data_IF_718677714109
#
_entry.id   IF_718677714109
#
_cell.length_a   1.000
_cell.length_b   1.000
_cell.length_c   1.000
_cell.angle_alpha   90.00
_cell.angle_beta   90.00
_cell.angle_gamma   90.00
#
_symmetry.space_group_name_H-M   'P 1'
#
loop_
_entity.id
_entity.type
_entity.pdbx_description
1 polymer ?
#
# COMPACT_ATOMS: atom_id res chain seq x y z
N UNK A 1 0.14 18.85 -4.72
CA UNK A 1 -0.21 17.81 -5.41
C UNK A 1 0.67 17.05 -5.35
N UNK A 2 1.30 15.57 -5.82
CA UNK A 2 2.13 15.00 -6.05
C UNK A 2 2.23 15.15 -7.47
N UNK A 3 3.37 15.69 -8.56
CA UNK A 3 3.39 15.75 -9.47
C UNK A 3 4.51 14.60 -10.85
N UNK A 4 5.46 14.00 -9.78
CA UNK A 4 6.38 12.84 -10.26
C UNK A 4 5.79 11.45 -9.82
N UNK A 5 6.32 11.16 -11.19
CA UNK A 5 5.78 9.15 -11.43
C UNK A 5 6.14 8.70 -9.44
N UNK A 6 4.93 8.23 -9.21
CA UNK A 6 4.91 7.57 -8.06
C UNK A 6 4.28 5.90 -7.84
N UNK A 7 4.96 5.14 -7.51
CA UNK A 7 4.96 3.87 -7.46
C UNK A 7 4.23 3.71 -5.63
N UNK A 8 3.28 2.90 -5.51
CA UNK A 8 2.77 2.61 -4.58
C UNK A 8 3.00 0.71 -4.50
N UNK A 9 3.67 -0.09 -3.46
CA UNK A 9 3.49 -1.29 -3.58
C UNK A 9 3.15 -1.59 -2.26
N UNK A 10 1.89 -2.35 -2.01
CA UNK A 10 0.84 -2.51 -0.91
C UNK A 10 0.34 -3.75 -0.54
N UNK A 11 1.13 -4.76 0.59
CA UNK A 11 0.64 -5.71 0.84
C UNK A 11 -1.18 -5.37 1.74
N UNK A 12 -1.72 -6.36 0.69
CA UNK A 12 -3.18 -6.17 0.87
C UNK A 12 -3.57 -6.65 2.53
N UNK A 13 -2.75 -7.61 3.49
CA UNK A 13 -2.96 -8.02 4.38
C UNK A 13 -2.66 -7.21 5.12
N UNK A 14 -2.08 -5.73 5.22
CA UNK A 14 -1.97 -4.90 6.28
C UNK A 14 -2.73 -4.15 6.74
N UNK A 15 -2.82 -4.02 8.29
CA UNK A 15 -3.73 -3.32 9.01
C UNK A 15 -3.68 -2.66 9.85
N UNK A 16 -2.55 -1.68 9.58
CA UNK A 16 -1.48 -0.92 10.25
C UNK A 16 -2.37 0.46 10.36
N UNK A 17 -3.05 0.64 11.80
CA UNK A 17 -3.79 1.86 12.01
C UNK A 17 -3.30 2.45 13.49
N UNK A 18 -3.00 3.95 13.50
CA UNK A 18 -2.37 4.21 14.29
C UNK A 18 -3.46 4.73 15.40
N UNK A 19 -3.55 4.17 17.23
CA UNK A 19 -4.62 4.43 17.91
C UNK A 19 -5.46 3.32 18.22
N UNK A 20 -5.08 2.37 16.39
CA UNK A 20 -5.91 1.27 16.95
C UNK A 20 -7.21 0.77 17.86
N UNK A 21 -6.18 0.90 18.96
CA UNK A 21 -6.42 0.40 21.03
C UNK A 21 -7.70 1.36 21.84
N UNK A 22 -7.71 2.58 20.72
CA UNK A 22 -8.43 3.81 21.92
C UNK A 22 -9.72 4.22 21.01
N UNK A 23 -10.36 3.10 20.01
CA UNK A 23 -11.36 3.41 19.23
C UNK A 23 -12.57 2.06 19.61
N UNK A 24 -13.93 2.60 19.10
CA UNK A 24 -14.47 1.51 19.53
C UNK A 24 -14.34 0.20 18.67
N UNK A 25 -15.29 -0.76 18.78
CA UNK A 25 -15.11 -2.12 18.24
C UNK A 25 -15.36 -1.94 16.50
N UNK A 26 -16.45 -1.12 16.30
CA UNK A 26 -17.13 -1.24 14.92
C UNK A 26 -16.44 0.24 14.37
N UNK A 27 -15.42 1.00 15.25
CA UNK A 27 -14.29 1.83 14.01
C UNK A 27 -13.05 1.44 14.26
N UNK A 28 -12.65 0.02 15.08
CA UNK A 28 -11.54 -0.24 14.56
C UNK A 28 -11.61 -1.61 13.38
N UNK A 29 -12.55 -1.51 12.81
CA UNK A 29 -12.85 -2.98 12.01
C UNK A 29 -12.96 -1.68 10.55
N UNK A 30 -12.95 -1.20 10.64
CA UNK A 30 -12.95 -0.18 9.25
C UNK A 30 -11.49 0.56 9.18
N UNK A 31 -10.45 0.23 10.16
CA UNK A 31 -9.24 0.99 10.45
C UNK A 31 -8.51 0.11 9.67
N UNK A 32 -7.27 0.42 8.83
CA UNK A 32 -6.60 -0.36 7.96
C UNK A 32 -6.54 -0.88 6.90
N UNK A 33 -7.46 -0.27 6.15
CA UNK A 33 -8.72 -1.03 4.70
C UNK A 33 -7.36 -0.98 4.39
N UNK A 34 -6.10 -1.34 3.88
CA UNK A 34 -5.14 -1.58 2.69
C UNK A 34 -5.27 -1.33 1.74
N UNK A 35 -6.12 -2.06 0.84
CA UNK A 35 -6.85 -2.59 -0.37
C UNK A 35 -7.73 -1.05 -0.70
N UNK A 36 -8.59 -0.76 0.33
CA UNK A 36 -9.30 0.19 -0.15
C UNK A 36 -8.35 1.67 -0.15
N UNK A 37 -7.60 1.48 1.00
CA UNK A 37 -6.37 3.14 1.13
C UNK A 37 -5.77 3.13 -0.21
N UNK A 38 -5.68 1.83 -0.76
CA UNK A 38 -4.24 2.14 -1.25
C UNK A 38 -4.78 2.57 -3.10
N UNK A 39 -6.07 1.95 -3.42
CA UNK A 39 -7.20 2.28 -4.58
C UNK A 39 -7.61 4.02 -4.39
N UNK A 40 -7.74 4.30 -3.02
CA UNK A 40 -8.03 5.96 -3.18
C UNK A 40 -7.23 6.35 -3.16
N UNK A 41 -5.72 6.22 -2.98
CA UNK A 41 -4.33 6.97 -2.77
C UNK A 41 -4.02 6.71 -4.40
N UNK A 42 -4.36 5.95 -5.07
CA UNK A 42 -4.41 5.86 -6.55
C UNK A 42 -4.70 6.77 -7.59
N UNK A 43 -6.10 7.12 -6.52
CA UNK A 43 -7.34 8.09 -7.06
C UNK A 43 -6.82 9.25 -6.88
N UNK A 44 -6.07 9.87 -6.21
CA UNK A 44 -5.66 10.99 -5.55
C UNK A 44 -4.15 11.60 -5.64
N UNK A 45 -3.32 10.59 -6.31
CA UNK A 45 -2.16 10.94 -7.06
C UNK A 45 -1.94 10.87 -8.29
N UNK A 46 -2.00 11.96 -9.11
CA UNK A 46 -1.76 11.79 -10.17
C UNK A 46 -0.06 11.23 -10.44
N UNK A 47 -0.31 10.56 -12.09
CA UNK A 47 0.59 9.47 -12.23
C UNK A 47 1.28 8.73 -11.91
N UNK A 48 0.53 7.89 -10.33
CA UNK A 48 0.95 6.69 -9.50
C UNK A 48 0.48 5.46 -10.06
N UNK A 49 0.94 4.42 -9.96
CA UNK A 49 1.33 3.20 -10.32
C UNK A 49 1.04 2.43 -9.11
N UNK A 50 -0.02 1.27 -8.88
CA UNK A 50 -0.24 0.80 -7.59
C UNK A 50 0.13 -0.70 -7.69
N UNK A 51 0.77 -1.33 -6.79
CA UNK A 51 0.76 -2.78 -7.07
C UNK A 51 0.18 -3.21 -5.57
N UNK A 52 -0.88 -4.37 -6.14
CA UNK A 52 -1.33 -5.21 -4.77
C UNK A 52 -1.02 -6.26 -4.75
N UNK A 53 -0.27 -6.50 -3.60
CA UNK A 53 0.53 -7.83 -3.66
C UNK A 53 -0.31 -8.31 -2.41
N UNK A 54 -1.37 -9.25 -2.95
CA UNK A 54 -1.90 -10.10 -2.57
C UNK A 54 -1.15 -11.34 -0.92
N UNK A 55 -2.45 -11.37 0.01
CA UNK A 55 -1.66 -12.58 1.00
C UNK A 55 -0.08 -11.63 1.98
N UNK A 56 0.55 -10.36 1.53
CA UNK A 56 1.47 -10.09 2.06
C UNK A 56 0.85 -8.71 2.82
N UNK A 57 1.64 -8.42 4.00
CA UNK A 57 1.19 -7.79 5.37
C UNK A 57 1.84 -5.91 5.18
N UNK A 58 2.40 -5.83 6.24
CA UNK A 58 2.84 -4.15 6.28
C UNK A 58 4.57 -4.49 5.75
N UNK A 59 5.38 -5.64 5.10
CA UNK A 59 6.51 -5.43 5.14
C UNK A 59 6.86 -6.43 4.07
N UNK A 60 6.22 -6.17 3.02
CA UNK A 60 6.29 -6.92 1.61
C UNK A 60 7.94 -6.74 1.33
N UNK A 61 8.47 -6.15 1.21
CA UNK A 61 10.04 -6.21 0.88
C UNK A 61 10.52 -7.26 2.12
N UNK A 62 10.32 -7.55 2.68
CA UNK A 62 10.63 -8.46 3.94
C UNK A 62 9.89 -10.28 3.78
N UNK A 63 8.75 -10.55 3.62
CA UNK A 63 7.47 -11.43 3.64
C UNK A 63 8.01 -11.65 1.96
N UNK A 64 8.18 -11.14 0.81
CA UNK A 64 8.68 -11.59 -0.52
C UNK A 64 9.33 -10.77 -1.11
N UNK A 65 10.57 -10.68 -0.76
CA UNK A 65 11.50 -9.87 -1.91
C UNK A 65 11.37 -10.17 -2.90
N UNK A 66 10.97 -11.12 -3.63
CA UNK A 66 10.58 -10.89 -5.20
C UNK A 66 9.68 -10.37 -5.69
N UNK A 67 8.25 -10.40 -5.22
CA UNK A 67 7.64 -9.37 -5.48
C UNK A 67 7.66 -8.42 -5.51
N UNK A 68 7.96 -7.94 -4.24
CA UNK A 68 8.46 -6.64 -4.02
C UNK A 68 9.25 -5.71 -4.85
N UNK A 69 10.67 -6.28 -5.02
CA UNK A 69 11.54 -5.63 -5.77
C UNK A 69 11.57 -5.84 -7.60
N UNK A 70 10.85 -6.25 -8.09
CA UNK A 70 10.39 -6.47 -9.23
C UNK A 70 9.44 -5.21 -9.51
N UNK A 71 9.16 -4.98 -9.25
CA UNK A 71 7.85 -3.56 -9.34
C UNK A 71 9.00 -2.45 -9.12
N UNK A 72 9.65 -2.66 -8.10
CA UNK A 72 10.17 -1.76 -7.84
C UNK A 72 11.71 -1.26 -8.57
N UNK A 73 12.12 -2.22 -9.54
CA UNK A 73 13.33 -2.05 -10.33
C UNK A 73 12.58 -1.52 -11.72
N UNK A 74 11.74 -1.94 -11.92
CA UNK A 74 10.93 -1.57 -13.21
C UNK A 74 10.35 -0.10 -12.93
N UNK A 75 10.44 0.09 -11.90
CA UNK A 75 9.29 1.38 -12.10
C UNK A 75 10.96 1.94 -12.30
N UNK A 76 11.63 2.13 -11.47
CA UNK A 76 13.47 2.78 -11.50
C UNK A 76 13.95 2.61 -12.75
N UNK A 77 13.65 1.77 -13.54
CA UNK A 77 14.12 1.58 -15.06
C UNK A 77 13.30 3.08 -16.05
N UNK A 78 12.19 2.99 -15.68
CA UNK A 78 11.35 3.71 -16.54
C UNK A 78 10.72 5.05 -16.15
N UNK A 79 11.56 5.79 -15.44
CA UNK A 79 11.44 6.84 -14.55
C UNK A 79 12.83 7.33 -14.19
#
# INVERSE_FOLDING_TARGET
QLSQPTLLIIGQRDTTALGKNKVSAEVKATLGNYPELGRATLKAIPNATLVELEGLGHLPQVEDFGRFFGPYIEFLNAN
#
